data_IF_237494933343
#
_entry.id   IF_237494933343
#
_cell.length_a   1.000
_cell.length_b   1.000
_cell.length_c   1.000
_cell.angle_alpha   90.00
_cell.angle_beta   90.00
_cell.angle_gamma   90.00
#
_symmetry.space_group_name_H-M   'P 1'
#
loop_
_entity.id
_entity.type
_entity.pdbx_description
1 polymer ?
#
# COMPACT_ATOMS: atom_id res chain seq x y z
N UNK A 1 -0.82 -5.76 17.27
CA UNK A 1 -1.65 -6.03 16.33
C UNK A 1 -2.93 -6.63 17.46
N UNK A 2 -3.91 -6.10 17.93
CA UNK A 2 -5.31 -6.90 18.21
C UNK A 2 -5.75 -7.47 16.79
N UNK A 3 -6.64 -8.17 17.29
CA UNK A 3 -6.84 -9.14 16.14
C UNK A 3 -8.38 -8.71 15.34
N UNK A 4 -8.22 -7.43 14.91
CA UNK A 4 -8.87 -6.98 13.53
C UNK A 4 -8.71 -7.25 11.95
N UNK A 5 -9.50 -8.20 11.88
CA UNK A 5 -9.07 -9.06 10.63
C UNK A 5 -9.35 -7.89 9.27
N UNK A 6 -8.68 -6.80 8.98
CA UNK A 6 -8.72 -6.22 8.41
C UNK A 6 -9.08 -6.58 7.02
N UNK A 7 -10.19 -6.02 6.34
CA UNK A 7 -10.63 -6.73 5.31
C UNK A 7 -10.96 -5.76 4.48
N UNK A 8 -11.09 -6.01 2.88
CA UNK A 8 -11.55 -5.30 1.79
C UNK A 8 -12.59 -5.84 1.49
N UNK A 9 -14.11 -5.25 1.49
CA UNK A 9 -15.22 -5.96 1.51
C UNK A 9 -15.59 -6.24 0.08
N UNK A 10 -14.26 -6.94 -0.96
CA UNK A 10 -14.18 -6.89 -2.62
C UNK A 10 -15.26 -7.55 -2.63
N UNK A 11 -16.33 -8.44 -2.26
CA UNK A 11 -17.54 -8.88 -3.17
C UNK A 11 -18.56 -7.87 -3.18
N UNK A 12 -18.45 -6.54 -2.19
CA UNK A 12 -19.39 -5.36 -2.64
C UNK A 12 -18.71 -4.56 -3.60
N UNK A 13 -17.62 -4.59 -3.73
CA UNK A 13 -17.30 -3.53 -4.59
C UNK A 13 -17.11 -4.01 -5.90
N UNK A 14 -16.80 -5.34 -6.29
CA UNK A 14 -16.94 -5.82 -7.30
C UNK A 14 -18.42 -5.51 -7.96
N UNK A 15 -19.47 -5.86 -6.77
CA UNK A 15 -21.59 -5.82 -6.77
C UNK A 15 -21.36 -4.56 -7.52
N UNK A 16 -20.98 -3.32 -7.55
CA UNK A 16 -21.01 -2.18 -7.44
C UNK A 16 -20.79 -1.52 -8.95
N UNK A 17 -19.92 -2.28 -9.02
CA UNK A 17 -19.06 -2.19 -10.32
C UNK A 17 -20.14 -3.16 -11.56
N UNK A 18 -20.43 -4.08 -11.30
CA UNK A 18 -21.39 -4.87 -12.11
C UNK A 18 -22.55 -3.89 -12.00
N UNK A 19 -22.94 -3.69 -11.24
CA UNK A 19 -24.43 -2.53 -11.21
C UNK A 19 -24.23 -1.48 -12.43
N UNK A 20 -22.74 -0.77 -12.11
CA UNK A 20 -22.62 0.39 -13.33
C UNK A 20 -22.30 -0.27 -14.63
N UNK A 21 -22.05 -1.35 -14.78
CA UNK A 21 -21.82 -1.17 -16.14
C UNK A 21 -22.50 -2.50 -16.90
N UNK A 22 -23.41 -3.41 -16.28
CA UNK A 22 -24.05 -4.45 -16.25
C UNK A 22 -23.12 -5.51 -16.60
N UNK A 23 -24.11 -6.52 -17.75
CA UNK A 23 -23.03 -7.73 -18.24
C UNK A 23 -22.44 -8.01 -19.26
N UNK A 24 -22.04 -6.64 -19.65
CA UNK A 24 -21.76 -6.28 -20.74
C UNK A 24 -19.94 -6.05 -20.86
N UNK A 25 -19.58 -5.94 -19.67
CA UNK A 25 -17.60 -5.89 -19.27
C UNK A 25 -17.39 -6.32 -18.70
N UNK A 26 -17.94 -7.57 -18.99
CA UNK A 26 -16.79 -8.62 -17.89
C UNK A 26 -15.38 -8.87 -17.57
N UNK A 27 -15.01 -8.52 -18.74
CA UNK A 27 -13.04 -8.31 -18.31
C UNK A 27 -12.62 -7.16 -17.61
N UNK A 28 -13.43 -5.78 -17.83
CA UNK A 28 -13.56 -4.63 -16.41
C UNK A 28 -13.37 -5.13 -15.36
N UNK A 29 -14.76 -6.31 -15.36
CA UNK A 29 -15.18 -6.50 -13.32
C UNK A 29 -14.07 -7.53 -13.03
N UNK A 30 -13.53 -8.63 -13.68
CA UNK A 30 -12.16 -9.85 -13.70
C UNK A 30 -10.93 -8.76 -13.25
N UNK A 31 -10.85 -7.71 -13.69
CA UNK A 31 -9.97 -7.05 -13.67
C UNK A 31 -9.52 -6.54 -12.31
N UNK A 32 -10.93 -5.74 -11.96
CA UNK A 32 -10.92 -5.29 -10.64
C UNK A 32 -10.88 -6.40 -9.64
N UNK A 33 -11.72 -7.79 -9.98
CA UNK A 33 -11.79 -8.62 -8.90
C UNK A 33 -10.33 -9.19 -8.46
N UNK A 34 -9.58 -9.65 -9.74
CA UNK A 34 -7.89 -9.74 -9.80
C UNK A 34 -6.88 -8.61 -8.76
N UNK A 35 -7.60 -7.20 -8.84
CA UNK A 35 -6.33 -6.30 -8.67
C UNK A 35 -6.83 -6.57 -6.79
N UNK A 36 -8.00 -6.52 -6.68
CA UNK A 36 -8.50 -6.55 -5.16
C UNK A 36 -8.10 -8.06 -4.31
N UNK A 37 -8.57 -9.08 -4.91
CA UNK A 37 -7.72 -9.91 -4.43
C UNK A 37 -5.66 -9.90 -3.99
N UNK A 38 -5.24 -9.81 -5.13
CA UNK A 38 -3.95 -9.29 -4.88
C UNK A 38 -3.76 -8.25 -3.82
N UNK A 39 -4.33 -7.38 -3.78
CA UNK A 39 -4.33 -6.10 -2.42
C UNK A 39 -4.79 -6.93 -1.39
N UNK A 40 -6.11 -7.54 -0.91
CA UNK A 40 -5.98 -8.46 0.23
C UNK A 40 -5.21 -9.11 0.70
N UNK A 41 -4.04 -10.32 -0.65
CA UNK A 41 -3.06 -11.20 -0.16
C UNK A 41 -1.87 -10.32 0.34
N UNK A 42 -1.94 -8.84 0.09
CA UNK A 42 -0.54 -8.67 0.11
C UNK A 42 -0.63 -7.52 1.67
N UNK A 43 -1.92 -7.72 2.53
CA UNK A 43 -2.53 -7.96 3.69
C UNK A 43 -2.37 -8.94 4.70
N UNK A 44 -2.35 -10.07 4.15
CA UNK A 44 -2.17 -11.38 4.34
C UNK A 44 -0.77 -11.90 4.31
N UNK A 45 0.64 -11.27 3.81
CA UNK A 45 1.55 -11.41 3.46
C UNK A 45 2.26 -10.32 4.61
N UNK A 46 2.06 -9.39 4.45
CA UNK A 46 2.65 -8.18 5.69
C UNK A 46 2.40 -8.93 7.29
N UNK A 47 0.71 -9.71 7.30
CA UNK A 47 0.71 -10.48 8.48
C UNK A 47 1.19 -11.58 9.19
N UNK A 48 1.87 -12.38 7.84
CA UNK A 48 3.02 -13.77 8.07
C UNK A 48 3.83 -13.21 8.00
N UNK A 49 4.62 -11.78 7.58
CA UNK A 49 5.82 -11.28 7.63
C UNK A 49 6.45 -10.92 8.90
N UNK A 50 5.47 -10.45 9.56
CA UNK A 50 5.77 -9.89 10.56
C UNK A 50 5.55 -10.56 12.05
N UNK A 51 4.83 -11.67 11.33
CA UNK A 51 4.94 -12.67 12.96
C UNK A 51 6.02 -13.65 12.77
N UNK A 52 6.91 -14.11 11.06
CA UNK A 52 8.03 -14.46 11.32
C UNK A 52 9.04 -14.00 11.98
N UNK A 53 9.08 -12.62 11.54
CA UNK A 53 10.53 -11.86 11.93
C UNK A 53 10.38 -11.32 13.73
N UNK A 54 9.07 -11.11 14.50
CA UNK A 54 8.58 -11.62 15.84
C UNK A 54 9.50 -12.61 16.78
N UNK A 55 9.52 -14.03 15.71
CA UNK A 55 9.68 -14.80 15.80
C UNK A 55 11.38 -15.41 16.14
N UNK A 56 11.57 -14.59 15.15
CA UNK A 56 13.40 -14.54 14.61
C UNK A 56 14.01 -13.30 14.98
N UNK A 57 13.14 -12.55 15.82
CA UNK A 57 14.04 -11.12 16.56
C UNK A 57 13.81 -11.15 18.06
N UNK A 58 12.95 -12.50 18.81
CA UNK A 58 13.22 -12.09 20.23
C UNK A 58 14.74 -12.17 20.83
N UNK A 59 15.10 -11.67 22.20
CA UNK A 59 16.10 -11.62 22.60
C UNK A 59 16.96 -12.56 22.57
N UNK A 60 16.64 -14.15 22.75
CA UNK A 60 17.44 -14.99 22.42
C UNK A 60 17.50 -15.39 21.08
N UNK A 61 16.81 -14.91 19.93
CA UNK A 61 17.02 -15.16 18.79
C UNK A 61 18.59 -14.25 18.30
N UNK A 62 18.57 -12.72 19.16
CA UNK A 62 19.08 -12.11 18.65
C UNK A 62 20.44 -12.04 19.11
N UNK A 63 20.67 -12.96 20.81
CA UNK A 63 21.73 -12.93 21.16
C UNK A 63 22.53 -14.21 20.48
N UNK A 64 21.80 -15.12 19.90
CA UNK A 64 22.49 -16.39 19.08
C UNK A 64 22.67 -16.33 18.05
N UNK A 65 22.37 -15.36 16.58
CA UNK A 65 22.60 -14.52 16.12
C UNK A 65 23.94 -13.68 16.35
N UNK A 66 24.31 -12.95 17.44
CA UNK A 66 25.73 -12.15 17.54
C UNK A 66 26.54 -13.14 18.24
N UNK A 67 26.52 -14.09 18.64
CA UNK A 67 27.22 -14.81 19.26
C UNK A 67 27.50 -16.37 18.83
N UNK A 68 26.44 -16.74 18.27
CA UNK A 68 26.74 -18.62 17.73
C UNK A 68 26.76 -18.74 15.90
N UNK A 69 26.66 -17.59 15.39
CA UNK A 69 25.93 -17.15 14.17
C UNK A 69 25.28 -18.30 13.75
N UNK A 70 24.76 -18.59 14.69
CA UNK A 70 23.15 -19.79 14.11
C UNK A 70 22.30 -19.58 12.73
N UNK A 71 22.43 -20.85 12.58
CA UNK A 71 21.45 -20.88 10.79
C UNK A 71 20.57 -22.54 12.08
N UNK A 72 19.09 -22.43 11.28
CA UNK A 72 18.20 -23.35 11.47
C UNK A 72 17.50 -23.03 10.01
N UNK A 73 17.59 -24.57 9.73
CA UNK A 73 17.49 -25.23 8.49
C UNK A 73 18.21 -24.14 7.14
N UNK A 74 19.88 -24.53 7.59
CA UNK A 74 20.82 -24.14 6.90
C UNK A 74 20.74 -22.16 6.42
N UNK A 75 19.66 -21.52 7.06
CA UNK A 75 19.80 -19.94 6.84
C UNK A 75 19.92 -19.73 8.23
N UNK A 76 20.73 -18.32 8.31
CA UNK A 76 21.24 -17.67 9.47
C UNK A 76 19.73 -16.88 9.93
N UNK A 77 19.83 -16.51 11.41
CA UNK A 77 18.67 -15.88 12.16
C UNK A 77 18.98 -14.56 11.44
N UNK A 78 19.89 -13.91 10.93
CA UNK A 78 20.62 -12.33 10.05
C UNK A 78 18.78 -12.38 9.01
N UNK A 79 19.59 -13.37 8.14
CA UNK A 79 18.81 -13.55 6.66
C UNK A 79 17.28 -13.66 6.98
N UNK A 80 16.79 -14.49 8.53
CA UNK A 80 15.27 -15.12 8.33
C UNK A 80 15.29 -13.61 8.98
N UNK A 81 15.44 -12.55 9.99
CA UNK A 81 14.28 -11.29 10.06
C UNK A 81 14.73 -10.31 9.32
N UNK A 82 15.91 -9.88 8.34
CA UNK A 82 15.93 -9.13 7.45
C UNK A 82 15.05 -9.67 6.67
N UNK A 83 14.92 -10.71 5.77
CA UNK A 83 13.88 -11.00 4.62
C UNK A 83 12.64 -10.86 5.01
N UNK A 84 12.04 -11.06 6.85
CA UNK A 84 10.87 -10.77 6.71
C UNK A 84 10.52 -9.52 7.00
N UNK A 85 11.31 -8.53 7.72
CA UNK A 85 11.17 -7.34 7.35
C UNK A 85 11.16 -6.27 6.27
N UNK A 86 11.87 -6.95 5.23
CA UNK A 86 11.78 -6.13 4.05
C UNK A 86 10.76 -6.69 3.13
N UNK A 87 10.10 -8.03 3.45
CA UNK A 87 9.34 -8.65 2.84
C UNK A 87 7.75 -8.02 3.30
N UNK A 88 7.97 -7.44 4.75
CA UNK A 88 6.72 -7.00 5.42
C UNK A 88 6.94 -5.45 4.80
N UNK A 89 7.73 -4.72 4.21
CA UNK A 89 8.14 -3.25 3.82
C UNK A 89 7.08 -3.31 2.38
N UNK A 90 7.82 -4.18 1.75
CA UNK A 90 7.78 -4.32 -0.06
C UNK A 90 5.95 -4.51 -0.24
N UNK A 91 5.53 -5.58 0.51
CA UNK A 91 4.11 -6.13 1.10
C UNK A 91 3.27 -4.41 1.07
N UNK A 92 3.18 -3.59 2.42
CA UNK A 92 3.09 -2.88 2.66
C UNK A 92 2.91 -1.73 1.58
N UNK A 93 4.14 -1.61 1.36
CA UNK A 93 4.04 -0.57 0.19
C UNK A 93 3.47 -0.73 -1.05
N UNK A 94 3.43 -2.06 -1.86
CA UNK A 94 2.76 -2.56 -2.70
C UNK A 94 1.54 -2.33 -2.78
N UNK A 95 0.76 -2.64 -1.47
CA UNK A 95 -0.57 -2.76 -0.93
C UNK A 95 -1.10 -0.78 -1.14
N UNK A 96 -0.49 -0.13 -0.05
CA UNK A 96 -0.96 1.40 -0.86
C UNK A 96 -0.84 1.46 -1.99
N UNK A 97 0.53 1.44 -3.17
CA UNK A 97 1.15 1.92 -4.37
C UNK A 97 0.16 1.30 -5.46
N UNK A 98 -0.35 0.27 -5.35
CA UNK A 98 -1.98 -0.47 -5.75
C UNK A 98 -3.02 0.33 -5.85
N UNK A 99 -3.33 1.15 -4.77
CA UNK A 99 -4.62 1.79 -4.66
C UNK A 99 -5.02 2.70 -6.15
N UNK A 100 -4.15 3.76 -6.72
CA UNK A 100 -4.38 4.37 -7.82
C UNK A 100 -4.43 3.53 -8.95
N UNK A 101 -4.10 2.31 -9.17
CA UNK A 101 -4.44 1.09 -10.29
C UNK A 101 -5.81 0.97 -10.17
N UNK A 102 -6.50 0.31 -9.14
CA UNK A 102 -7.21 -0.44 -8.18
C UNK A 102 -8.17 0.73 -8.29
N UNK A 103 -8.24 2.25 -8.20
CA UNK A 103 -9.46 3.59 -7.96
C UNK A 103 -9.50 3.49 -9.51
N UNK A 104 -8.29 3.27 -10.56
CA UNK A 104 -8.95 3.95 -12.27
C UNK A 104 -9.86 2.37 -12.62
N UNK A 105 -9.24 1.40 -12.03
CA UNK A 105 -10.57 0.25 -12.99
C UNK A 105 -12.06 0.22 -11.91
N UNK A 106 -12.15 1.49 -11.07
CA UNK A 106 -13.59 0.74 -9.93
C UNK A 106 -14.20 2.52 -10.83
N UNK A 107 -13.25 3.70 -11.22
CA UNK A 107 -13.85 5.00 -11.48
C UNK A 107 -13.75 5.56 -12.81
N UNK A 108 -13.07 4.92 -13.48
CA UNK A 108 -12.64 4.97 -14.87
C UNK A 108 -12.34 6.11 -14.96
N UNK A 109 -11.27 7.10 -14.18
CA UNK A 109 -10.73 8.08 -14.70
C UNK A 109 -9.77 8.56 -15.42
N UNK A 110 -8.79 7.38 -15.92
CA UNK A 110 -8.16 6.87 -16.96
C UNK A 110 -8.58 6.02 -18.03
N UNK A 111 -8.68 6.39 -19.51
CA UNK A 111 -9.23 5.59 -20.10
C UNK A 111 -7.70 4.12 -20.31
N UNK A 112 -7.02 4.29 -20.50
CA UNK A 112 -5.91 3.60 -20.70
C UNK A 112 -5.32 3.19 -19.06
N UNK A 113 -6.34 1.94 -19.28
CA UNK A 113 -5.80 1.64 -17.66
C UNK A 113 -4.42 1.14 -17.26
N UNK A 114 -3.69 0.90 -18.58
CA UNK A 114 -2.38 -0.02 -18.38
C UNK A 114 -1.12 1.43 -18.20
N UNK A 115 -1.89 2.86 -18.19
CA UNK A 115 -0.67 4.04 -18.41
C UNK A 115 0.12 4.17 -17.25
N UNK A 116 1.54 4.14 -18.00
CA UNK A 116 2.33 4.55 -16.25
C UNK A 116 1.59 5.99 -15.53
N UNK A 117 1.26 7.32 -16.04
CA UNK A 117 0.58 8.09 -15.16
C UNK A 117 -0.07 7.39 -14.06
N UNK A 118 -0.83 6.01 -14.32
CA UNK A 118 -1.96 5.60 -12.79
C UNK A 118 -0.29 5.51 -11.81
N UNK A 119 -0.78 6.29 -10.76
CA UNK A 119 -0.13 6.24 -9.49
C UNK A 119 -0.17 7.46 -8.47
N UNK A 120 0.32 7.20 -7.37
CA UNK A 120 0.59 8.65 -6.64
C UNK A 120 1.17 10.08 -6.83
N UNK A 121 1.21 10.09 -8.53
CA UNK A 121 1.37 11.35 -8.99
C UNK A 121 0.28 12.10 -8.22
N UNK A 122 0.71 13.78 -8.38
CA UNK A 122 -0.15 14.51 -7.89
C UNK A 122 -1.12 14.93 -8.90
N UNK A 123 -0.56 15.11 -10.31
CA UNK A 123 -1.58 14.83 -11.91
C UNK A 123 -2.55 13.80 -11.87
N UNK A 124 -2.14 12.63 -11.49
CA UNK A 124 -3.49 11.28 -11.62
C UNK A 124 -4.29 12.00 -10.22
N UNK A 125 -3.80 11.91 -8.99
CA UNK A 125 -4.48 11.88 -7.75
C UNK A 125 -5.83 13.35 -7.79
N UNK A 126 -5.07 14.25 -8.27
CA UNK A 126 -6.20 15.57 -8.69
C UNK A 126 -7.15 14.96 -9.63
N UNK A 127 -7.14 13.76 -10.11
CA UNK A 127 -8.40 13.63 -10.84
C UNK A 127 -9.62 12.84 -10.14
N UNK A 128 -9.33 12.64 -9.13
CA UNK A 128 -10.59 12.70 -8.37
C UNK A 128 -11.01 13.71 -7.27
N UNK A 129 -10.71 15.00 -7.83
CA UNK A 129 -10.70 16.02 -7.04
C UNK A 129 -12.19 16.14 -6.30
N UNK A 130 -13.14 16.20 -7.13
CA UNK A 130 -14.50 15.88 -7.22
C UNK A 130 -15.31 15.35 -6.41
N UNK A 131 -14.71 13.91 -6.32
CA UNK A 131 -15.31 12.33 -5.49
C UNK A 131 -15.26 12.96 -3.93
N UNK A 132 -16.72 12.61 -3.49
CA UNK A 132 -16.68 12.53 -1.83
C UNK A 132 -15.06 12.11 -0.97
N UNK A 133 -14.55 11.30 -1.16
CA UNK A 133 -13.60 10.67 -0.87
C UNK A 133 -11.77 11.61 -1.19
N UNK A 134 -12.43 12.41 -1.87
CA UNK A 134 -11.29 13.40 -2.59
C UNK A 134 -10.37 13.71 -1.35
N UNK A 135 -11.00 14.51 -0.06
CA UNK A 135 -9.88 14.58 1.12
C UNK A 135 -9.38 13.49 1.88
N UNK A 136 -9.74 12.28 1.58
CA UNK A 136 -9.05 11.13 2.40
C UNK A 136 -7.96 10.35 1.83
N UNK A 137 -8.36 10.74 0.25
CA UNK A 137 -7.30 10.49 -0.57
C UNK A 137 -5.61 11.21 -0.64
N UNK A 138 -6.46 12.61 -0.89
CA UNK A 138 -5.02 13.30 -0.44
C UNK A 138 -4.33 13.04 0.83
N UNK A 139 -5.11 12.77 1.58
CA UNK A 139 -4.56 13.34 3.05
C UNK A 139 -3.69 11.65 3.32
N UNK A 140 -3.73 10.39 2.60
CA UNK A 140 -3.28 9.38 2.50
C UNK A 140 -1.87 9.80 1.69
N UNK A 141 -2.33 9.93 0.44
CA UNK A 141 -1.14 10.86 -0.33
C UNK A 141 0.10 11.57 0.38
N UNK A 142 -0.06 12.64 0.96
CA UNK A 142 0.46 13.38 1.87
C UNK A 142 1.05 12.57 3.25
N UNK A 143 1.12 11.36 3.61
CA UNK A 143 0.82 10.74 4.89
C UNK A 143 2.43 10.38 5.45
N UNK A 144 3.03 10.65 6.34
CA UNK A 144 4.53 10.24 6.85
C UNK A 144 4.79 9.33 6.81
N UNK A 145 3.79 8.61 7.55
CA UNK A 145 4.25 6.71 7.44
C UNK A 145 4.35 6.37 5.93
N UNK A 146 3.74 6.84 5.20
CA UNK A 146 3.53 6.05 3.73
C UNK A 146 4.62 6.59 2.89
N UNK A 147 5.29 8.23 3.37
CA UNK A 147 6.41 8.88 3.08
C UNK A 147 7.44 8.35 3.61
N UNK A 148 7.82 7.53 4.97
CA UNK A 148 8.98 7.10 5.21
C UNK A 148 9.26 5.52 4.42
N UNK A 149 7.99 4.53 4.35
CA UNK A 149 7.88 3.94 4.08
C UNK A 149 8.30 3.24 2.30
N UNK A 150 7.85 4.58 1.25
CA UNK A 150 8.28 4.76 0.16
C UNK A 150 9.86 4.96 -0.03
N UNK A 151 10.06 6.01 0.93
CA UNK A 151 11.45 5.83 1.15
C UNK A 151 12.14 4.90 1.25
N UNK A 152 12.45 4.06 2.33
CA UNK A 152 13.13 2.51 2.29
C UNK A 152 12.99 1.49 1.42
N UNK A 153 11.30 1.53 1.07
CA UNK A 153 11.30 0.17 -0.76
C UNK A 153 12.08 0.85 -1.55
N UNK A 154 12.18 2.28 -1.67
CA UNK A 154 12.53 2.66 -3.44
C UNK A 154 14.14 2.15 -3.32
N UNK A 155 15.00 2.79 -1.48
CA UNK A 155 16.40 2.64 -1.55
C UNK A 155 16.56 1.24 -1.70
N UNK A 156 16.02 0.09 -0.79
CA UNK A 156 16.29 -1.18 -0.81
C UNK A 156 15.66 -1.77 -2.64
N UNK A 157 15.17 -1.72 -3.24
CA UNK A 157 14.62 -1.86 -4.57
C UNK A 157 15.63 -1.51 -5.54
N UNK A 158 16.35 0.16 -5.50
CA UNK A 158 16.70 1.01 -6.32
C UNK A 158 18.43 1.22 -6.12
N UNK A 159 18.95 0.82 -4.99
CA UNK A 159 20.14 1.14 -4.35
C UNK A 159 21.35 0.42 -3.97
N UNK A 160 20.37 0.26 -2.31
CA UNK A 160 21.60 -1.14 -1.57
C UNK A 160 20.19 -0.81 -0.67
N UNK A 161 20.29 -2.75 0.09
CA UNK A 161 19.61 -2.87 0.89
C UNK A 161 19.93 -1.97 2.45
N UNK A 162 19.50 -1.45 3.12
CA UNK A 162 19.70 -1.19 4.62
C UNK A 162 19.57 -1.79 5.81
N UNK A 163 21.14 -1.31 5.99
CA UNK A 163 21.17 -2.28 7.34
C UNK A 163 20.33 -2.84 8.35
N UNK A 164 19.95 -3.53 8.83
CA UNK A 164 19.67 -3.56 10.11
C UNK A 164 20.49 -3.93 11.30
N UNK A 165 20.71 -3.06 11.87
CA UNK A 165 21.72 -3.35 13.56
C UNK A 165 20.93 -4.22 14.44
N UNK A 166 21.71 -5.31 14.77
CA UNK A 166 20.72 -5.96 15.87
C UNK A 166 21.74 -5.56 17.09
N UNK A 167 21.30 -4.88 18.33
CA UNK A 167 21.95 -4.31 19.48
C UNK A 167 21.47 -5.79 21.06
N UNK A 168 21.25 -7.07 20.02
CA UNK A 168 20.83 -7.81 21.19
C UNK A 168 19.83 -7.82 22.38
N UNK A 169 19.07 -6.20 22.09
CA UNK A 169 17.64 -6.22 22.39
C UNK A 169 16.25 -6.28 21.26
N UNK A 170 17.06 -5.32 20.46
CA UNK A 170 16.37 -4.71 19.39
C UNK A 170 16.98 -5.03 18.01
N UNK A 171 16.28 -4.40 17.06
CA UNK A 171 16.25 -4.30 15.77
C UNK A 171 16.43 -2.75 15.30
N UNK A 172 17.70 -2.10 14.60
CA UNK A 172 17.13 -0.91 14.66
C UNK A 172 18.09 -0.84 12.80
N UNK A 173 16.85 -0.02 12.11
CA UNK A 173 17.42 0.57 11.02
C UNK A 173 18.43 1.02 10.50
N UNK A 174 19.16 1.38 10.10
CA UNK A 174 20.68 1.91 9.68
C UNK A 174 20.06 3.85 8.91
N UNK A 175 20.39 4.57 9.60
CA UNK A 175 20.08 6.22 9.87
C UNK A 175 20.14 6.28 7.74
N UNK A 176 19.29 6.68 7.32
CA UNK A 176 18.42 7.21 5.84
C UNK A 176 17.43 7.85 5.60
N UNK A 177 17.36 8.41 4.68
CA UNK A 177 17.03 9.90 4.02
C UNK A 177 15.12 10.01 2.95
N UNK A 178 14.75 9.96 3.50
CA UNK A 178 13.57 9.97 2.50
C UNK A 178 12.54 11.48 2.31
N UNK A 179 11.65 11.62 1.10
CA UNK A 179 11.46 12.85 0.71
C UNK A 179 9.85 12.53 1.86
N UNK A 180 9.46 14.02 2.11
CA UNK A 180 8.05 14.20 2.80
C UNK A 180 7.96 15.36 2.27
N UNK A 181 6.27 15.75 1.84
CA UNK A 181 6.19 17.14 1.25
C UNK A 181 7.41 18.03 0.61
N UNK A 182 8.09 17.59 0.09
CA UNK A 182 9.42 18.53 -0.63
C UNK A 182 10.48 18.33 -0.07
N UNK A 183 10.38 18.39 1.42
CA UNK A 183 11.24 18.35 2.32
C UNK A 183 12.35 16.87 2.40
N UNK A 184 13.59 17.07 2.57
CA UNK A 184 14.80 15.33 2.57
C UNK A 184 14.11 15.84 3.85
N UNK A 185 13.32 14.19 4.76
CA UNK A 185 14.00 14.02 5.87
C UNK A 185 14.94 13.23 6.47
N UNK A 186 15.39 12.72 7.50
CA UNK A 186 16.30 11.65 8.65
C UNK A 186 15.31 11.40 9.01
N UNK A 187 15.43 9.91 9.14
CA UNK A 187 15.26 8.88 9.99
C UNK A 187 16.67 8.45 10.52
N UNK A 188 16.72 8.38 12.00
CA UNK A 188 18.07 7.34 12.92
C UNK A 188 17.43 6.59 13.35
N UNK A 189 18.18 5.79 13.77
CA UNK A 189 18.41 4.24 14.58
C UNK A 189 16.85 3.88 14.77
N UNK A 190 16.15 3.87 14.12
CA UNK A 190 14.71 3.72 14.03
C UNK A 190 14.93 2.20 14.32
N UNK A 191 13.77 2.16 15.64
CA UNK A 191 13.44 0.28 15.77
C UNK A 191 12.47 -0.36 14.97
N UNK A 192 13.03 -1.26 13.84
CA UNK A 192 12.40 -2.07 13.20
C UNK A 192 11.12 -2.52 13.80
N UNK A 193 10.85 -2.97 14.64
CA UNK A 193 9.28 -3.69 14.94
C UNK A 193 8.49 -2.81 15.13
N UNK A 194 8.75 -1.20 15.87
CA UNK A 194 7.88 -0.22 15.92
C UNK A 194 7.74 -0.03 14.49
N UNK A 195 8.75 0.55 13.51
CA UNK A 195 8.35 1.12 12.27
C UNK A 195 7.37 0.21 11.74
N UNK A 196 7.55 -1.07 11.77
CA UNK A 196 6.78 -2.13 10.92
C UNK A 196 5.41 -1.99 11.42
N UNK A 197 4.78 -1.94 12.65
CA UNK A 197 3.89 -1.68 13.58
C UNK A 197 3.06 -0.53 13.13
N UNK A 198 3.74 0.87 13.25
CA UNK A 198 3.32 2.35 13.00
C UNK A 198 2.86 2.25 11.79
N UNK A 199 3.60 1.47 10.81
CA UNK A 199 2.93 2.20 9.24
C UNK A 199 1.83 0.84 9.27
N UNK A 200 2.02 0.04 9.50
CA UNK A 200 0.80 -0.91 9.98
C UNK A 200 -0.60 -0.32 10.27
N UNK A 201 -0.20 -0.04 11.82
CA UNK A 201 -1.60 0.46 12.56
C UNK A 201 -2.19 1.83 12.22
N UNK A 202 -1.63 2.64 11.33
CA UNK A 202 -1.80 3.72 11.02
C UNK A 202 -1.98 3.54 9.49
N UNK A 203 -1.60 3.18 8.91
CA UNK A 203 -1.78 2.86 6.96
C UNK A 203 -2.92 1.96 6.38
N UNK A 204 -2.93 0.85 7.41
CA UNK A 204 -3.80 0.01 6.98
C UNK A 204 -5.53 0.37 7.52
N UNK A 205 -5.64 1.12 8.43
CA UNK A 205 -6.94 1.35 8.70
C UNK A 205 -7.55 2.55 7.81
N UNK A 206 -6.56 3.42 7.50
CA UNK A 206 -6.43 4.64 6.64
C UNK A 206 -6.95 4.29 4.96
N UNK A 207 -6.64 2.85 4.52
CA UNK A 207 -6.27 2.12 3.38
C UNK A 207 -7.85 1.96 3.19
N UNK A 208 -8.40 0.90 4.27
CA UNK A 208 -10.13 0.54 4.44
C UNK A 208 -10.71 1.38 4.40
N UNK A 209 -10.69 2.34 5.23
CA UNK A 209 -11.25 3.25 5.69
C UNK A 209 -11.98 4.18 4.17
N UNK A 210 -10.93 5.05 3.64
CA UNK A 210 -10.94 5.29 2.30
C UNK A 210 -11.74 4.64 0.78
N UNK A 211 -11.36 2.70 1.16
CA UNK A 211 -12.41 2.35 0.22
C UNK A 211 -13.73 2.35 0.90
N UNK A 212 -14.30 2.21 1.92
CA UNK A 212 -15.62 2.27 2.41
C UNK A 212 -16.00 3.65 1.96
N UNK A 213 -15.38 5.02 1.99
CA UNK A 213 -15.74 6.26 1.38
C UNK A 213 -16.25 6.01 -0.25
N UNK A 214 -14.99 5.62 -0.63
CA UNK A 214 -14.75 5.38 -2.11
C UNK A 214 -16.70 4.61 -2.16
N UNK A 215 -16.74 3.43 -2.02
CA UNK A 215 -17.80 2.68 -1.95
C UNK A 215 -19.53 3.21 -2.07
N UNK A 216 -19.37 4.25 -0.75
CA UNK A 216 -20.15 4.82 -0.18
C UNK A 216 -20.89 6.28 -1.59
N UNK A 217 -19.49 6.88 -1.99
CA UNK A 217 -19.28 7.70 -2.87
C UNK A 217 -20.47 7.04 -4.40
N UNK A 218 -20.01 5.74 -4.97
CA UNK A 218 -20.00 4.81 -5.87
C UNK A 218 -22.34 4.78 -5.77
N UNK A 219 -22.24 4.19 -4.45
CA UNK A 219 -23.34 3.36 -4.28
C UNK A 219 -24.50 4.85 -4.29
N UNK A 220 -24.24 6.05 -3.68
CA UNK A 220 -24.79 7.70 -3.91
C UNK A 220 -24.87 7.58 -5.08
N UNK A 221 -23.38 7.52 -6.18
CA UNK A 221 -23.89 8.44 -7.39
C UNK A 221 -24.67 7.37 -8.43
N UNK A 222 -24.96 6.17 -8.29
CA UNK A 222 -25.71 4.88 -8.94
C UNK A 222 -27.05 5.16 -8.14
N UNK A 223 -27.73 5.94 -7.17
CA UNK A 223 -29.32 5.92 -6.80
C UNK A 223 -29.66 7.31 -6.97
N UNK A 224 -28.53 8.29 -7.62
CA UNK A 224 -29.06 9.62 -7.83
C UNK A 224 -28.80 9.29 -9.25
N UNK A 225 -29.59 9.23 -10.11
CA UNK A 225 -29.11 9.26 -11.94
C UNK A 225 -29.07 10.62 -11.73
N UNK A 226 -27.39 11.25 -11.80
CA UNK A 226 -27.76 11.34 -13.14
C UNK A 226 -25.78 11.37 -13.48
N UNK A 227 -25.56 10.44 -14.94
CA UNK A 227 -24.30 10.46 -15.17
C UNK A 227 -23.57 11.85 -15.55
N UNK A 228 -22.09 11.45 -15.08
CA UNK A 228 -21.43 12.62 -15.90
C UNK A 228 -20.15 11.58 -16.48
N UNK A 229 -21.03 10.90 -17.66
CA UNK A 229 -20.09 10.29 -18.90
C UNK A 229 -20.42 11.93 -19.58
N UNK A 230 -19.17 13.01 -19.70
CA UNK A 230 -18.81 13.80 -20.15
C UNK A 230 -17.65 13.80 -20.33
N UNK A 231 -16.94 13.05 -21.01
CA UNK A 231 -15.98 13.01 -21.81
C UNK A 231 -15.81 14.75 -21.96
N UNK A 232 -14.82 15.59 -21.42
CA UNK A 232 -14.25 17.05 -22.22
C UNK A 232 -14.43 16.52 -23.49
N UNK A 233 -14.85 17.07 -24.74
CA UNK A 233 -15.36 17.54 -26.22
C UNK A 233 -13.74 17.93 -25.93
N UNK A 234 -12.67 17.18 -26.63
CA UNK A 234 -11.88 17.87 -27.30
C UNK A 234 -12.12 18.77 -28.67
N UNK A 235 -12.36 19.92 -28.55
CA UNK A 235 -12.61 20.65 -29.65
C UNK A 235 -11.50 20.41 -31.07
N UNK A 236 -12.30 20.47 -32.18
CA UNK A 236 -11.39 19.63 -32.83
C UNK A 236 -10.73 21.19 -33.46
N UNK A 237 -9.24 21.36 -33.34
CA UNK A 237 -9.15 22.53 -34.17
C UNK A 237 -8.81 22.51 -35.61
N UNK A 238 -9.57 23.12 -36.17
CA UNK A 238 -10.00 23.47 -37.70
C UNK A 238 -8.83 24.77 -37.83
N UNK A 239 -8.17 24.92 -38.68
CA UNK A 239 -7.35 25.61 -39.11
C UNK A 239 -6.36 26.03 -39.11
#
# INVERSE_FOLDING_TARGET
MEDECHSIHIGEIVALKKAELGENDQGEIEKLDVALQSIQKRLNYCEYHYSELVLFSDETSLKQDRYLQMCIGGISIRTRYEANAYGFLQNLHALLDSLPYALNIFECVCTDIEAQSIGWKKEFIEKYAYYSFASSLNALSIDENFSKLKGLVNRYKHKHVIRIKNDYVSLKFEDFTYMHNGTLEKMIDQDVKLMLSECHDDLVPKYISLWDEVKRGKKSALRGTRRPCQTPDMKPTLA
#
